data_IF_588561988342
#
_entry.id   IF_588561988342
#
_cell.length_a   1.000
_cell.length_b   1.000
_cell.length_c   1.000
_cell.angle_alpha   90.00
_cell.angle_beta   90.00
_cell.angle_gamma   90.00
#
_symmetry.space_group_name_H-M   'P 1'
#
loop_
_entity.id
_entity.type
_entity.pdbx_description
1 polymer ?
#
# COMPACT_ATOMS: atom_id res chain seq x y z
N UNK A 1 -5.51 -18.63 10.49
CA UNK A 1 -3.70 -17.61 10.32
C UNK A 1 -4.58 -16.10 11.10
N UNK A 2 -3.81 -15.82 11.80
CA UNK A 2 -4.06 -14.68 12.90
C UNK A 2 -4.40 -13.30 11.81
N UNK A 3 -5.91 -12.56 11.73
CA UNK A 3 -6.08 -11.49 10.84
C UNK A 3 -5.89 -10.15 11.68
N UNK A 4 -5.27 -10.44 12.98
CA UNK A 4 -5.08 -8.81 13.96
C UNK A 4 -3.95 -8.43 14.00
N UNK A 5 -3.31 -7.69 14.42
CA UNK A 5 -2.05 -6.78 14.35
C UNK A 5 -1.63 -7.35 15.81
N UNK A 6 -2.74 -6.78 16.45
CA UNK A 6 -2.48 -7.03 18.06
C UNK A 6 -1.70 -8.25 18.47
N UNK A 7 -2.86 -9.18 18.14
CA UNK A 7 -1.99 -10.65 18.19
C UNK A 7 -0.86 -11.04 17.50
N UNK A 8 -0.42 -9.99 16.12
CA UNK A 8 0.77 -10.75 15.59
C UNK A 8 1.94 -9.72 16.34
N UNK A 9 2.11 -8.60 16.95
CA UNK A 9 2.86 -7.85 17.38
C UNK A 9 3.81 -8.36 18.36
N UNK A 10 3.22 -8.87 19.18
CA UNK A 10 4.38 -9.02 20.41
C UNK A 10 5.51 -10.21 19.29
N UNK A 11 5.17 -11.13 18.91
CA UNK A 11 5.71 -11.61 17.97
C UNK A 11 6.82 -11.40 16.57
N UNK A 12 6.43 -10.05 16.03
CA UNK A 12 6.99 -9.18 15.47
C UNK A 12 7.87 -8.34 16.22
N UNK A 13 7.83 -8.00 16.93
CA UNK A 13 8.50 -6.99 17.78
C UNK A 13 9.62 -7.81 18.30
N UNK A 14 9.30 -9.18 19.16
CA UNK A 14 10.57 -10.24 19.37
C UNK A 14 11.28 -10.53 17.98
N UNK A 15 10.66 -10.34 17.08
CA UNK A 15 11.75 -10.98 15.94
C UNK A 15 12.67 -9.58 15.24
N UNK A 16 12.24 -8.44 15.43
CA UNK A 16 13.03 -7.42 14.90
C UNK A 16 13.99 -7.04 16.13
N UNK A 17 13.72 -6.98 17.58
CA UNK A 17 14.68 -6.87 18.50
C UNK A 17 15.50 -7.79 18.83
N UNK A 18 15.43 -9.57 18.22
CA UNK A 18 16.32 -10.51 18.33
C UNK A 18 17.18 -9.94 17.11
N UNK A 19 16.12 -10.28 15.65
CA UNK A 19 17.28 -10.88 14.76
C UNK A 19 17.95 -9.22 14.10
N UNK A 20 17.55 -8.12 14.42
CA UNK A 20 17.76 -7.00 13.94
C UNK A 20 18.20 -6.72 12.00
N UNK A 21 16.97 -7.11 11.79
CA UNK A 21 17.17 -7.18 9.93
C UNK A 21 17.22 -6.07 9.31
N UNK A 22 18.02 -6.59 8.21
CA UNK A 22 17.79 -4.89 7.08
C UNK A 22 16.70 -5.14 6.65
N UNK A 23 15.90 -4.26 6.49
CA UNK A 23 14.83 -3.85 6.12
C UNK A 23 14.79 -2.84 5.03
N UNK A 24 14.19 -3.17 3.82
CA UNK A 24 14.09 -1.24 3.06
C UNK A 24 12.72 -1.94 2.48
N UNK A 25 12.14 -0.32 2.51
CA UNK A 25 11.09 -0.12 1.90
C UNK A 25 11.10 0.59 0.76
N UNK A 26 10.46 0.03 -0.67
CA UNK A 26 10.59 0.20 -1.83
C UNK A 26 9.24 1.31 -2.21
N UNK A 27 9.14 2.28 -1.46
CA UNK A 27 7.71 3.09 -2.16
C UNK A 27 8.29 4.97 -2.03
N UNK A 28 7.49 5.40 -3.01
CA UNK A 28 7.50 6.80 -2.58
C UNK A 28 6.35 7.49 -2.11
N UNK A 29 5.61 6.61 -1.70
CA UNK A 29 4.32 7.23 -0.97
C UNK A 29 4.32 7.91 0.15
N UNK A 30 4.21 9.01 0.61
CA UNK A 30 4.11 9.52 2.35
C UNK A 30 3.07 8.58 2.85
N UNK A 31 2.20 7.98 2.81
CA UNK A 31 1.34 7.27 3.95
C UNK A 31 1.61 5.97 3.97
N UNK A 32 2.29 5.07 2.91
CA UNK A 32 3.49 3.88 2.94
C UNK A 32 4.46 4.33 4.09
N UNK A 33 5.22 5.26 4.00
CA UNK A 33 6.32 5.60 5.23
C UNK A 33 5.45 5.45 6.67
N UNK A 34 4.24 6.60 6.36
CA UNK A 34 3.86 6.50 7.75
C UNK A 34 3.55 5.11 8.54
N UNK A 35 2.95 4.65 8.08
CA UNK A 35 2.54 3.40 8.27
C UNK A 35 3.15 2.68 8.10
N UNK A 36 4.69 2.17 7.69
CA UNK A 36 5.62 1.45 8.15
C UNK A 36 6.23 2.08 9.25
N UNK A 37 6.59 3.48 9.64
CA UNK A 37 6.72 3.85 10.47
C UNK A 37 6.59 3.31 12.06
N UNK A 38 4.92 3.79 11.65
CA UNK A 38 4.07 2.78 12.86
C UNK A 38 4.26 1.50 13.23
N UNK A 39 4.46 0.62 11.96
CA UNK A 39 4.97 -0.79 12.34
C UNK A 39 5.89 -0.90 13.01
N UNK A 40 7.09 0.03 12.46
CA UNK A 40 8.28 -0.50 12.76
C UNK A 40 8.58 0.01 14.59
N UNK A 41 7.84 0.59 14.92
CA UNK A 41 7.77 1.15 16.55
C UNK A 41 9.29 1.78 16.80
N UNK A 42 10.64 2.13 15.90
CA UNK A 42 11.55 2.69 16.44
C UNK A 42 12.49 1.95 16.00
N UNK A 43 12.54 0.77 15.07
CA UNK A 43 13.43 -0.09 14.70
C UNK A 43 13.55 0.37 13.40
N UNK A 44 14.77 0.59 13.26
CA UNK A 44 15.43 0.79 11.81
C UNK A 44 15.20 0.68 10.64
N UNK A 45 15.01 1.18 9.44
CA UNK A 45 14.24 0.36 7.95
C UNK A 45 15.23 1.90 7.12
N UNK A 46 15.28 1.39 5.86
CA UNK A 46 15.76 2.06 4.64
C UNK A 46 14.77 2.67 3.64
N UNK A 47 14.72 3.39 3.09
CA UNK A 47 13.90 3.79 2.01
C UNK A 47 14.87 3.69 0.88
N UNK A 48 13.95 3.36 -0.19
CA UNK A 48 14.66 3.35 -1.65
C UNK A 48 13.17 3.17 -2.52
N UNK A 49 13.46 4.64 -3.53
CA UNK A 49 12.83 4.40 -4.57
C UNK A 49 13.04 4.18 -6.04
N UNK A 50 11.92 2.81 -6.54
CA UNK A 50 12.16 2.61 -7.85
C UNK A 50 12.08 3.77 -8.87
N UNK A 51 12.30 4.00 -10.00
CA UNK A 51 12.14 4.65 -10.90
C UNK A 51 11.65 3.52 -12.49
N UNK A 52 10.34 2.89 -12.56
CA UNK A 52 9.49 2.59 -13.21
C UNK A 52 8.90 3.57 -14.43
N UNK A 53 8.67 3.09 -15.47
CA UNK A 53 7.09 3.84 -15.76
C UNK A 53 6.26 2.97 -15.48
N UNK A 54 5.33 3.30 -14.52
CA UNK A 54 4.26 2.46 -14.09
C UNK A 54 3.18 2.64 -15.02
N UNK A 55 2.74 3.78 -15.92
CA UNK A 55 2.19 3.31 -17.07
C UNK A 55 2.30 2.46 -18.24
N UNK A 56 3.79 1.87 -18.57
CA UNK A 56 4.03 1.19 -19.63
C UNK A 56 3.71 -0.57 -19.36
N UNK A 57 3.34 -0.60 -17.97
CA UNK A 57 3.09 -2.09 -17.19
C UNK A 57 1.48 -2.11 -17.00
N UNK A 58 0.46 -2.90 -18.03
CA UNK A 58 -1.11 -2.76 -18.16
C UNK A 58 -1.55 -4.22 -18.13
N UNK A 59 -2.47 -4.64 -17.18
CA UNK A 59 -2.92 -5.62 -17.03
C UNK A 59 -4.41 -5.75 -17.09
N UNK A 60 -4.98 -6.54 -17.50
CA UNK A 60 -6.88 -6.57 -17.22
C UNK A 60 -7.71 -6.19 -16.17
N UNK A 61 -6.42 -7.22 -15.42
CA UNK A 61 -7.04 -7.23 -13.74
C UNK A 61 -6.52 -6.48 -12.81
N UNK A 62 -6.83 -5.93 -12.29
CA UNK A 62 -6.54 -5.26 -10.64
C UNK A 62 -5.67 -6.36 -9.84
N UNK A 63 -5.53 -7.05 -9.82
CA UNK A 63 -4.77 -8.29 -9.02
C UNK A 63 -3.52 -8.39 -9.54
N UNK A 64 -3.73 -8.43 -10.82
CA UNK A 64 -2.52 -8.81 -11.89
C UNK A 64 -1.57 -7.66 -12.07
N UNK A 65 -1.97 -6.49 -12.22
CA UNK A 65 -1.70 -5.13 -12.01
C UNK A 65 -0.75 -4.92 -11.28
N UNK A 66 -1.13 -5.09 -9.53
CA UNK A 66 -0.30 -4.69 -8.34
C UNK A 66 0.58 -4.95 -8.28
N UNK A 67 -0.06 -6.85 -8.91
CA UNK A 67 1.15 -7.59 -8.50
C UNK A 67 2.89 -7.65 -9.48
N UNK A 68 2.39 -7.22 -10.89
CA UNK A 68 2.96 -6.98 -11.83
C UNK A 68 3.93 -5.37 -11.45
N UNK A 69 3.68 -4.49 -10.87
CA UNK A 69 4.14 -2.88 -10.37
C UNK A 69 5.06 -3.54 -9.43
N UNK A 70 4.62 -4.12 -8.62
CA UNK A 70 5.10 -4.38 -7.12
C UNK A 70 6.66 -5.51 -7.29
N UNK A 71 6.74 -6.50 -8.16
CA UNK A 71 7.63 -7.08 -8.86
C UNK A 71 8.42 -6.06 -9.77
N UNK A 72 7.76 -5.26 -10.32
CA UNK A 72 8.84 -4.47 -11.45
C UNK A 72 9.27 -3.67 -10.79
N UNK A 73 8.85 -3.08 -9.11
CA UNK A 73 9.60 -1.81 -8.33
C UNK A 73 10.65 -2.81 -7.58
N UNK A 74 10.82 -3.72 -7.54
CA UNK A 74 11.53 -5.09 -6.91
C UNK A 74 12.82 -5.32 -7.52
N UNK A 75 12.67 -5.21 -8.72
CA UNK A 75 13.75 -5.63 -9.53
C UNK A 75 14.17 -4.55 -9.96
N UNK A 76 13.78 -2.87 -10.16
CA UNK A 76 14.61 -1.60 -10.53
C UNK A 76 15.50 -1.62 -9.22
N UNK A 77 14.75 -1.74 -8.14
CA UNK A 77 15.81 -1.25 -6.73
C UNK A 77 16.53 -1.74 -6.88
N UNK A 78 16.83 -3.14 -6.88
CA UNK A 78 17.40 -4.36 -6.94
C UNK A 78 18.72 -4.08 -7.83
N UNK A 79 18.27 -3.75 -8.80
CA UNK A 79 19.51 -3.24 -10.21
C UNK A 79 19.82 -1.91 -9.84
N UNK A 80 19.73 -0.38 -9.52
CA UNK A 80 19.80 0.09 -9.06
C UNK A 80 20.89 -0.06 -7.89
N UNK A 81 20.67 -0.74 -6.83
CA UNK A 81 21.56 -1.11 -5.36
C UNK A 81 22.73 -1.85 -6.23
N UNK A 82 22.73 -2.72 -6.92
CA UNK A 82 23.46 -3.62 -8.11
C UNK A 82 24.60 -2.77 -8.41
N UNK A 83 23.97 -1.80 -9.46
CA UNK A 83 24.74 -0.97 -10.07
C UNK A 83 25.30 0.44 -8.99
N UNK A 84 25.43 0.57 -7.88
CA UNK A 84 25.86 1.06 -7.43
C UNK A 84 26.98 0.60 -6.58
N UNK A 85 27.23 -0.71 -6.82
CA UNK A 85 27.72 -1.89 -5.90
C UNK A 85 27.44 -1.86 -4.50
N UNK A 86 26.65 -1.57 -3.79
CA UNK A 86 25.92 -1.49 -2.65
C UNK A 86 26.22 -3.43 -2.31
N UNK A 87 26.25 -3.93 -1.15
CA UNK A 87 26.16 -5.56 -0.66
C UNK A 87 24.41 -5.37 -0.66
N UNK A 88 23.70 -5.58 -1.23
CA UNK A 88 22.01 -5.84 -1.03
C UNK A 88 21.81 -7.23 -1.36
N UNK A 89 22.72 -8.36 -1.34
CA UNK A 89 22.08 -9.29 -0.91
C UNK A 89 22.00 -9.89 0.68
N UNK A 90 21.56 -9.05 1.39
CA UNK A 90 21.37 -9.14 2.88
C UNK A 90 20.25 -8.60 2.64
N UNK A 91 19.34 -9.20 3.68
CA UNK A 91 17.87 -8.63 4.62
C UNK A 91 16.79 -8.16 3.73
N UNK A 92 15.73 -7.81 3.77
CA UNK A 92 14.70 -7.98 3.13
C UNK A 92 14.10 -6.30 2.54
N UNK A 93 13.87 -6.69 1.18
CA UNK A 93 13.31 -5.42 -0.12
C UNK A 93 11.57 -5.50 0.45
N UNK A 94 10.69 -5.22 1.04
CA UNK A 94 9.75 -5.03 0.80
C UNK A 94 9.03 -3.59 -0.58
N UNK A 95 8.46 -4.37 -1.20
CA UNK A 95 7.10 -3.61 -2.73
C UNK A 95 6.22 -3.69 -2.64
N UNK A 96 5.05 -2.89 -2.74
CA UNK A 96 3.81 -2.78 -2.76
C UNK A 96 3.28 -1.98 -4.01
N UNK A 97 2.09 -2.39 -4.21
CA UNK A 97 1.62 -1.72 -5.00
C UNK A 97 0.18 -1.44 -4.75
N UNK A 98 -1.26 -0.11 -4.98
CA UNK A 98 -2.49 -0.27 -5.28
C UNK A 98 -3.26 0.59 -6.13
N UNK A 99 -4.75 -0.22 -6.76
CA UNK A 99 -5.46 0.48 -7.30
C UNK A 99 -6.51 0.44 -6.70
N UNK A 100 -7.14 2.20 -6.99
CA UNK A 100 -8.82 1.67 -6.39
C UNK A 100 -9.52 1.39 -7.50
N UNK A 101 -10.68 0.27 -7.25
CA UNK A 101 -11.63 -0.23 -8.16
C UNK A 101 -12.66 0.73 -7.24
N UNK A 102 -13.63 0.94 -8.82
CA UNK A 102 -15.00 1.35 -8.98
C UNK A 102 -15.87 0.98 -10.02
N UNK A 103 -17.17 0.26 -9.66
CA UNK A 103 -18.10 0.29 -10.90
C UNK A 103 -17.21 -0.56 -11.72
N UNK A 104 -16.28 -1.51 -11.62
CA UNK A 104 -15.59 -2.32 -12.41
C UNK A 104 -14.78 -1.66 -13.31
N UNK A 105 -14.17 -0.56 -12.80
CA UNK A 105 -12.87 0.19 -13.81
C UNK A 105 -11.83 0.21 -12.64
N UNK A 106 -10.49 0.31 -13.17
CA UNK A 106 -9.70 0.56 -12.20
C UNK A 106 -9.14 2.43 -12.52
N UNK A 107 -9.09 2.69 -10.88
CA UNK A 107 -8.63 4.22 -10.63
C UNK A 107 -7.92 4.33 -10.50
N UNK A 108 -6.79 5.39 -11.29
CA UNK A 108 -5.93 5.58 -11.36
C UNK A 108 -5.85 7.19 -10.86
N UNK A 109 -4.96 7.56 -10.73
CA UNK A 109 -4.96 9.19 -10.37
C UNK A 109 -6.11 10.01 -11.09
N UNK A 110 -7.21 11.27 -10.97
CA UNK A 110 -8.08 11.71 -11.79
C UNK A 110 -7.01 12.27 -12.64
N UNK A 111 -7.25 12.94 -13.76
CA UNK A 111 -6.58 13.65 -14.59
C UNK A 111 -6.79 15.39 -14.55
N UNK A 112 -8.52 15.29 -13.70
CA UNK A 112 -9.09 16.44 -13.91
C UNK A 112 -9.96 16.66 -11.95
N UNK A 113 -10.19 18.01 -12.33
CA UNK A 113 -11.64 17.89 -11.07
C UNK A 113 -12.94 17.73 -11.41
N UNK A 114 -13.36 17.91 -12.50
CA UNK A 114 -14.47 17.06 -12.88
C UNK A 114 -14.61 15.52 -12.74
N UNK A 115 -13.47 15.31 -12.83
CA UNK A 115 -13.25 13.88 -13.05
C UNK A 115 -13.34 12.91 -11.39
N UNK A 116 -12.52 13.70 -10.46
CA UNK A 116 -12.25 13.51 -8.84
C UNK A 116 -13.76 13.91 -8.38
N UNK A 117 -14.49 15.06 -8.90
CA UNK A 117 -16.01 15.28 -8.83
C UNK A 117 -16.91 13.66 -8.62
N UNK A 118 -16.38 13.25 -10.05
CA UNK A 118 -17.44 12.31 -10.76
C UNK A 118 -17.25 11.35 -9.56
N UNK A 119 -16.04 11.03 -9.57
CA UNK A 119 -16.00 9.83 -8.40
C UNK A 119 -16.36 9.60 -6.65
N UNK A 120 -16.05 10.83 -6.37
CA UNK A 120 -16.21 11.33 -5.60
C UNK A 120 -18.16 11.37 -4.71
N UNK A 121 -18.61 11.71 -6.32
CA UNK A 121 -20.44 11.59 -6.21
C UNK A 121 -20.90 10.22 -6.18
N UNK A 122 -19.96 9.26 -6.95
CA UNK A 122 -20.36 8.42 -7.40
C UNK A 122 -20.26 7.18 -6.07
N UNK A 123 -19.39 7.53 -5.51
CA UNK A 123 -18.81 6.25 -3.88
C UNK A 123 -19.57 6.59 -2.61
N UNK A 124 -20.74 6.94 -2.89
CA UNK A 124 -21.84 6.95 -2.02
C UNK A 124 -23.04 6.03 -2.33
N UNK A 125 -22.58 5.33 -4.11
CA UNK A 125 -24.08 4.89 -4.69
C UNK A 125 -23.81 3.55 -5.23
N UNK A 126 -21.96 3.20 -5.40
CA UNK A 126 -21.75 2.01 -5.38
C UNK A 126 -19.75 2.24 -4.34
N UNK A 127 -20.27 1.44 -3.76
CA UNK A 127 -18.61 0.99 -2.59
C UNK A 127 -17.43 1.06 -3.37
N UNK A 128 -16.46 2.04 -3.40
CA UNK A 128 -15.04 1.59 -4.18
C UNK A 128 -14.28 1.06 -3.47
N UNK A 129 -12.96 0.11 -3.95
CA UNK A 129 -12.10 -0.79 -3.27
C UNK A 129 -11.06 -0.48 -3.62
N UNK A 130 -10.35 -0.89 -2.78
CA UNK A 130 -8.80 -1.43 -3.12
C UNK A 130 -8.31 -2.54 -3.69
N UNK A 131 -7.31 -3.08 -4.72
CA UNK A 131 -6.63 -3.99 -4.70
C UNK A 131 -5.27 -3.49 -4.73
N UNK A 132 -4.65 -4.10 -3.65
CA UNK A 132 -3.11 -3.96 -3.24
C UNK A 132 -2.11 -4.95 -3.80
N UNK A 133 -1.17 -4.93 -3.83
CA UNK A 133 0.04 -6.12 -3.56
C UNK A 133 1.19 -5.64 -2.49
N UNK A 134 1.57 -6.72 -1.61
CA UNK A 134 2.74 -6.60 -0.61
C UNK A 134 3.51 -7.82 -1.15
N UNK A 135 4.56 -7.38 -1.58
CA UNK A 135 5.87 -8.43 -1.80
C UNK A 135 7.24 -8.23 -0.61
N UNK A 136 7.62 -9.23 -0.67
CA UNK A 136 8.93 -9.23 0.24
C UNK A 136 9.72 -10.20 -0.44
N UNK A 137 10.68 -9.80 -0.30
CA UNK A 137 11.82 -10.10 -1.21
C UNK A 137 13.41 -10.34 -0.13
N UNK A 138 13.57 -11.74 -0.22
CA UNK A 138 14.64 -12.12 1.07
C UNK A 138 15.69 -12.18 -0.08
N UNK A 139 16.79 -11.07 0.28
CA UNK A 139 17.78 -10.44 -0.66
C UNK A 139 18.75 -11.07 -0.76
N UNK A 140 19.10 -12.25 0.29
CA UNK A 140 20.00 -13.39 0.03
C UNK A 140 19.77 -14.57 -0.30
N UNK A 141 18.59 -15.25 -0.43
CA UNK A 141 17.79 -16.32 -1.37
C UNK A 141 16.98 -16.01 -2.39
N UNK A 142 16.76 -14.49 -2.37
CA UNK A 142 16.46 -14.14 -3.79
C UNK A 142 14.38 -14.81 -3.92
N UNK A 143 13.99 -15.29 -2.80
CA UNK A 143 12.92 -16.18 -2.69
C UNK A 143 12.36 -14.82 -1.98
N UNK A 144 10.50 -15.05 -2.75
CA UNK A 144 9.49 -14.00 -2.87
C UNK A 144 8.31 -14.72 -1.94
N UNK A 145 7.82 -13.77 -1.17
CA UNK A 145 6.59 -14.02 -0.31
C UNK A 145 5.88 -13.08 -0.91
N UNK A 146 4.75 -13.43 -1.31
CA UNK A 146 3.75 -11.74 -1.49
C UNK A 146 2.43 -12.30 -1.48
N UNK A 147 1.40 -11.13 -1.07
CA UNK A 147 -0.32 -11.68 -0.73
C UNK A 147 -0.81 -10.14 -1.53
N UNK A 148 -1.77 -10.48 -2.29
CA UNK A 148 -3.09 -9.27 -2.34
C UNK A 148 -3.67 -8.75 -0.79
N UNK A 149 -4.03 -7.83 -0.79
CA UNK A 149 -4.83 -7.07 0.03
C UNK A 149 -6.26 -6.37 -0.70
N UNK A 150 -6.97 -6.70 -0.65
CA UNK A 150 -7.96 -6.15 -0.97
C UNK A 150 -9.09 -5.67 0.04
N UNK A 151 -9.91 -4.36 -0.59
CA UNK A 151 -10.80 -3.85 0.88
C UNK A 151 -11.98 -2.97 0.04
N UNK A 152 -13.02 -3.04 0.90
CA UNK A 152 -14.07 -1.75 0.07
C UNK A 152 -14.10 -0.98 1.17
N UNK A 153 -14.77 -0.03 0.93
CA UNK A 153 -14.68 1.42 1.67
C UNK A 153 -16.53 1.86 1.47
N UNK A 154 -17.02 1.69 2.45
CA UNK A 154 -18.67 1.62 2.52
C UNK A 154 -19.05 3.12 2.63
N UNK A 155 -19.53 4.22 1.76
CA UNK A 155 -19.56 5.59 1.89
C UNK A 155 -21.09 5.62 2.27
N UNK A 156 -21.70 6.52 2.93
CA UNK A 156 -23.30 7.49 2.85
C UNK A 156 -22.69 8.40 2.07
N UNK A 157 -23.77 9.00 0.76
CA UNK A 157 -23.74 10.22 0.32
C UNK A 157 -22.40 11.24 0.46
N UNK A 158 -22.04 11.35 -0.28
CA UNK A 158 -20.72 12.58 -0.04
C UNK A 158 -21.43 13.91 -0.37
N UNK A 159 -21.72 15.10 0.81
CA UNK A 159 -22.59 16.25 0.45
C UNK A 159 -21.50 16.33 -0.83
N UNK A 160 -22.21 17.56 -1.38
CA UNK A 160 -21.37 18.46 -2.60
C UNK A 160 -20.18 19.75 -1.67
N UNK A 161 -21.16 20.10 -1.21
CA UNK A 161 -20.26 20.87 0.35
C UNK A 161 -18.71 20.19 0.31
N UNK A 162 -18.84 19.07 1.05
CA UNK A 162 -17.77 18.22 1.49
C UNK A 162 -16.45 17.93 0.28
N UNK A 163 -17.40 17.17 -1.27
CA UNK A 163 -16.59 17.32 -2.28
C UNK A 163 -16.02 18.73 -2.40
N UNK A 164 -16.24 20.15 -2.83
CA UNK A 164 -15.82 21.25 -3.08
C UNK A 164 -14.35 21.23 -2.19
N UNK A 165 -14.80 21.16 -0.91
CA UNK A 165 -13.61 20.99 -0.04
C UNK A 165 -12.53 20.24 -0.33
N UNK A 166 -12.72 18.73 -0.44
CA UNK A 166 -12.13 18.02 -1.21
C UNK A 166 -11.05 18.57 -2.35
N UNK A 167 -11.80 19.16 -2.93
CA UNK A 167 -11.18 19.45 -4.61
C UNK A 167 -10.58 20.76 -4.33
N UNK A 168 -10.84 21.83 -3.70
CA UNK A 168 -10.07 23.29 -2.96
C UNK A 168 -8.58 22.38 -2.24
N UNK A 169 -8.66 21.38 -1.52
CA UNK A 169 -7.41 20.91 -0.84
C UNK A 169 -6.50 20.58 -2.04
N UNK A 170 -6.62 19.95 -2.75
CA UNK A 170 -5.70 19.45 -4.10
C UNK A 170 -5.25 18.35 -3.60
N UNK A 171 -5.46 17.54 -2.75
CA UNK A 171 -4.55 16.26 -2.29
C UNK A 171 -4.94 15.35 -3.14
N UNK A 172 -6.26 15.18 -3.84
CA UNK A 172 -7.13 14.29 -4.49
C UNK A 172 -6.33 13.69 -5.33
N UNK A 173 -5.65 15.21 -6.11
CA UNK A 173 -4.42 15.06 -7.58
C UNK A 173 -3.43 13.62 -7.63
N UNK A 174 -2.70 13.66 -6.30
CA UNK A 174 -1.97 12.86 -6.40
C UNK A 174 -2.66 11.21 -5.61
N UNK A 175 -3.81 10.99 -5.68
CA UNK A 175 -4.25 10.33 -4.89
C UNK A 175 -5.61 9.38 -5.62
N UNK A 176 -4.64 7.87 -5.72
CA UNK A 176 -5.80 6.69 -6.32
C UNK A 176 -7.08 7.17 -6.52
N UNK A 177 -7.93 7.20 -7.09
CA UNK A 177 -9.96 7.11 -6.72
C UNK A 177 -10.08 8.59 -6.13
N UNK A 178 -8.77 9.35 -6.02
CA UNK A 178 -9.01 11.10 -5.96
C UNK A 178 -9.74 11.06 -4.41
N UNK A 179 -9.65 10.23 -3.61
CA UNK A 179 -9.32 10.63 -1.78
C UNK A 179 -8.61 9.94 -1.27
N UNK A 180 -8.35 10.92 0.37
CA UNK A 180 -7.35 10.10 1.10
C UNK A 180 -8.56 9.95 2.52
N UNK A 181 -8.70 8.38 2.49
CA UNK A 181 -9.93 8.26 3.68
C UNK A 181 -9.19 8.87 5.12
N UNK A 182 -7.94 8.92 5.01
CA UNK A 182 -7.47 9.45 6.14
C UNK A 182 -7.89 10.93 6.55
N UNK A 183 -8.42 11.60 5.68
CA UNK A 183 -8.98 13.13 5.73
C UNK A 183 -10.30 13.30 6.80
N UNK A 184 -10.13 14.15 7.76
CA UNK A 184 -11.04 13.73 9.34
C UNK A 184 -12.44 14.38 8.40
N UNK A 185 -12.89 14.89 7.20
CA UNK A 185 -13.59 15.54 6.59
C UNK A 185 -14.55 14.54 6.16
N UNK A 186 -14.03 13.30 5.58
CA UNK A 186 -14.57 12.30 5.05
C UNK A 186 -15.32 11.34 6.85
N UNK A 187 -15.09 11.24 7.86
CA UNK A 187 -15.58 10.50 8.54
C UNK A 187 -16.59 10.29 9.15
N UNK A 188 -17.74 11.18 8.82
CA UNK A 188 -18.80 10.88 8.89
C UNK A 188 -19.93 10.05 8.08
N UNK A 189 -19.22 10.12 6.91
CA UNK A 189 -19.49 9.82 5.69
C UNK A 189 -19.21 8.23 5.25
N UNK A 190 -18.01 7.58 6.00
CA UNK A 190 -17.41 6.37 6.28
C UNK A 190 -18.22 6.02 6.95
N UNK A 191 -19.23 4.88 6.16
CA UNK A 191 -20.26 4.06 7.55
C UNK A 191 -19.73 2.61 7.58
N UNK A 192 -18.22 2.11 6.73
CA UNK A 192 -17.58 0.87 7.46
C UNK A 192 -16.46 0.48 6.06
N UNK A 193 -15.82 -0.01 6.59
CA UNK A 193 -14.58 -0.62 6.27
C UNK A 193 -14.58 -1.93 6.24
N UNK A 194 -14.44 -2.90 4.72
CA UNK A 194 -14.60 -4.51 4.52
C UNK A 194 -12.78 -4.25 4.60
N UNK A 195 -12.56 -4.91 5.58
CA UNK A 195 -10.69 -5.13 5.43
C UNK A 195 -10.26 -3.95 6.63
N UNK A 196 -9.17 -3.49 6.66
CA UNK A 196 -8.67 -2.32 7.39
C UNK A 196 -8.20 -1.15 6.92
N UNK A 197 -8.37 0.02 7.53
CA UNK A 197 -7.77 1.59 7.00
C UNK A 197 -6.59 1.51 6.48
N UNK A 198 -5.37 1.02 6.99
CA UNK A 198 -4.03 0.82 6.46
C UNK A 198 -4.09 0.01 5.54
N UNK A 199 -4.95 -0.73 5.10
CA UNK A 199 -4.70 -1.56 4.11
C UNK A 199 -5.45 -0.25 2.44
N UNK A 200 -6.56 0.15 3.07
CA UNK A 200 -7.19 1.42 2.31
C UNK A 200 -5.65 2.84 1.87
N UNK A 201 -4.95 3.00 3.14
CA UNK A 201 -3.98 3.73 2.82
C UNK A 201 -2.75 3.32 2.21
N UNK A 202 -2.98 2.13 2.02
CA UNK A 202 -2.10 1.80 0.89
C UNK A 202 -0.79 0.48 1.29
N UNK A 203 -1.15 0.26 2.72
CA UNK A 203 -0.27 -0.90 3.12
C UNK A 203 -0.51 -1.75 4.48
N UNK A 204 -1.70 -2.53 4.74
CA UNK A 204 -1.38 -3.72 5.35
C UNK A 204 -0.44 -3.74 6.31
N UNK A 205 -0.51 -3.75 7.76
CA UNK A 205 0.47 -3.06 8.68
C UNK A 205 0.67 -4.99 9.21
N UNK A 206 -0.73 -5.49 9.45
CA UNK A 206 -1.06 -7.02 9.71
C UNK A 206 -0.22 -7.79 8.54
N UNK A 207 -0.37 -7.58 7.16
CA UNK A 207 0.19 -8.34 5.98
C UNK A 207 1.23 -8.21 5.97
N UNK A 208 2.32 -6.96 6.28
CA UNK A 208 3.63 -6.63 6.01
C UNK A 208 4.18 -7.37 7.17
N UNK A 209 3.71 -7.56 8.17
CA UNK A 209 4.33 -8.40 9.59
C UNK A 209 4.62 -9.35 8.75
N UNK A 210 3.22 -10.49 8.84
CA UNK A 210 3.17 -11.70 8.74
C UNK A 210 4.39 -11.88 7.56
N UNK A 211 4.28 -11.23 6.20
CA UNK A 211 5.21 -12.06 5.41
C UNK A 211 6.65 -11.43 5.43
N UNK A 212 6.87 -10.71 6.33
CA UNK A 212 8.65 -10.13 6.60
C UNK A 212 8.59 -11.14 7.78
N UNK A 213 7.83 -12.12 8.53
CA UNK A 213 8.22 -12.78 9.54
C UNK A 213 8.21 -14.29 8.99
N UNK A 214 7.83 -14.72 7.88
CA UNK A 214 7.52 -15.77 6.79
C UNK A 214 9.23 -15.62 6.19
N UNK A 215 9.18 -14.71 5.52
CA UNK A 215 10.14 -14.60 5.04
C UNK A 215 11.50 -14.53 5.47
N UNK A 216 11.83 -14.38 7.23
CA UNK A 216 12.77 -14.58 7.96
C UNK A 216 12.42 -16.08 8.54
N UNK A 217 11.57 -17.22 8.01
CA UNK A 217 11.03 -18.26 9.00
C UNK A 217 11.13 -18.29 9.85
N UNK A 218 9.97 -17.25 10.95
CA UNK A 218 9.90 -17.17 12.02
C UNK A 218 8.26 -17.67 12.10
N UNK A 219 8.29 -18.49 12.64
CA UNK A 219 6.41 -19.62 13.31
C UNK A 219 5.81 -18.38 13.81
N UNK A 220 4.03 -18.35 12.72
CA UNK A 220 3.28 -17.61 12.83
C UNK A 220 1.90 -18.04 13.62
#
# INVERSE_FOLDING_TARGET
MTNSLAALEPKFMKFLATHKPRIILGTRSSSRQLLMRQLMQGYAYETRTADIDEKAIRCEKPEDLVMALAHAKAEAIKGKMAAAGEDYKTGYLLTCDQVVTHDGCILEKPESEEEARRWLQGYGRTPPGTVGSIVITNLGTGAKFQELDITRILFKPIPEAVIDQIIKGGDWADCAGGLRIEQPILEPYISGIEGSEDSVMGLSKVLTARLLMQAAGVPI
#
